data_IF_048771998129
#
_entry.id   IF_048771998129
#
_cell.length_a   1.000
_cell.length_b   1.000
_cell.length_c   1.000
_cell.angle_alpha   90.00
_cell.angle_beta   90.00
_cell.angle_gamma   90.00
#
_symmetry.space_group_name_H-M   'P 1'
#
loop_
_entity.id
_entity.type
_entity.pdbx_description
1 polymer ?
#
# COMPACT_ATOMS: atom_id res chain seq x y z
N UNK A 1 7.98 -4.53 27.39
CA UNK A 1 7.04 -5.51 26.89
C UNK A 1 7.10 -4.87 25.46
N UNK A 2 7.41 -5.92 25.12
CA UNK A 2 7.02 -6.19 23.58
C UNK A 2 6.17 -5.42 23.10
N UNK A 3 6.20 -4.50 22.43
CA UNK A 3 5.42 -3.95 21.81
C UNK A 3 4.76 -4.79 20.49
N UNK A 4 2.98 -5.73 20.61
CA UNK A 4 2.63 -6.57 19.71
C UNK A 4 2.86 -5.76 18.14
N UNK A 5 3.41 -6.41 17.46
CA UNK A 5 3.49 -5.70 15.98
C UNK A 5 2.39 -5.88 15.80
N UNK A 6 1.71 -4.16 14.97
CA UNK A 6 0.32 -4.42 14.32
C UNK A 6 -0.02 -5.49 13.93
N UNK A 7 -1.39 -5.96 13.61
CA UNK A 7 -1.85 -6.76 12.96
C UNK A 7 -2.16 -6.70 11.55
N UNK A 8 -1.72 -7.12 10.78
CA UNK A 8 -1.54 -7.04 9.01
C UNK A 8 -2.15 -8.13 8.46
N UNK A 9 -3.01 -7.61 7.65
CA UNK A 9 -3.96 -8.16 6.23
C UNK A 9 -4.01 -8.24 5.67
N UNK A 10 -3.41 -8.59 4.29
CA UNK A 10 -3.44 -8.47 3.20
C UNK A 10 -4.48 -9.29 2.09
N UNK A 11 -5.32 -8.80 1.34
CA UNK A 11 -5.91 -10.04 0.30
C UNK A 11 -4.97 -9.45 -1.03
N UNK A 12 -5.74 -10.84 -1.81
CA UNK A 12 -4.43 -10.94 -2.70
C UNK A 12 -5.17 -11.06 -3.96
N UNK A 13 -4.83 -11.27 -5.10
CA UNK A 13 -5.49 -11.71 -6.31
C UNK A 13 -5.42 -13.40 -6.38
N UNK A 14 -6.03 -14.11 -7.37
CA UNK A 14 -5.95 -15.93 -7.47
C UNK A 14 -4.76 -15.64 -7.06
N UNK A 15 -4.40 -17.38 -6.72
CA UNK A 15 -2.61 -17.80 -6.92
C UNK A 15 -1.57 -17.67 -7.88
N UNK A 16 -2.99 -17.83 -9.27
CA UNK A 16 -2.61 -17.89 -10.27
C UNK A 16 -3.02 -16.20 -11.61
N UNK A 17 -2.02 -15.66 -11.82
CA UNK A 17 -2.36 -14.17 -12.63
C UNK A 17 -1.80 -14.15 -14.08
N UNK A 18 -2.74 -13.89 -14.85
CA UNK A 18 -1.92 -13.69 -16.83
C UNK A 18 -1.22 -12.74 -16.08
N UNK A 19 -0.34 -12.71 -17.51
CA UNK A 19 0.63 -12.18 -17.44
C UNK A 19 0.35 -10.66 -18.83
N UNK A 20 0.53 -9.37 -18.62
CA UNK A 20 0.26 -8.74 -19.14
C UNK A 20 -0.88 -7.95 -18.23
N UNK A 21 -1.91 -8.84 -18.17
CA UNK A 21 -3.21 -8.11 -17.64
C UNK A 21 -3.34 -7.66 -15.75
N UNK A 22 -3.97 -6.63 -15.73
CA UNK A 22 -4.09 -5.90 -14.41
C UNK A 22 -4.28 -7.04 -12.98
N UNK A 23 -3.47 -6.79 -12.20
CA UNK A 23 -4.00 -7.76 -10.94
C UNK A 23 -5.06 -7.28 -10.68
N UNK A 24 -5.95 -8.62 -10.54
CA UNK A 24 -7.69 -8.67 -10.67
C UNK A 24 -7.68 -9.39 -9.45
N UNK A 25 -8.35 -9.42 -8.53
CA UNK A 25 -8.62 -8.46 -7.61
C UNK A 25 -7.57 -6.98 -7.20
N UNK A 26 -7.49 -6.27 -7.24
CA UNK A 26 -6.16 -5.70 -6.19
C UNK A 26 -5.52 -5.89 -4.98
N UNK A 27 -4.51 -5.67 -5.24
CA UNK A 27 -4.10 -5.92 -3.54
C UNK A 27 -4.52 -4.91 -2.47
N UNK A 28 -5.25 -5.34 -1.56
CA UNK A 28 -5.90 -4.63 -0.93
C UNK A 28 -4.84 -4.68 1.19
N UNK A 29 -4.14 -3.64 1.42
CA UNK A 29 -3.63 -4.02 2.81
C UNK A 29 -4.49 -3.19 3.58
N UNK A 30 -4.61 -3.90 4.66
CA UNK A 30 -5.57 -3.93 5.92
C UNK A 30 -4.46 -3.56 7.22
N UNK A 31 -4.43 -2.60 8.12
CA UNK A 31 -3.81 -2.68 9.38
C UNK A 31 -4.36 -1.72 10.44
N UNK A 32 -4.29 -2.37 11.75
CA UNK A 32 -5.07 -2.05 12.31
C UNK A 32 -4.66 -0.54 13.40
N UNK A 33 -5.45 0.36 13.38
CA UNK A 33 -4.35 1.68 14.21
C UNK A 33 -4.52 1.47 15.49
N UNK A 34 -3.53 1.62 16.44
CA UNK A 34 -3.54 1.65 17.73
C UNK A 34 -4.47 2.29 18.26
N UNK A 35 -5.62 2.55 19.53
CA UNK A 35 -6.12 3.51 19.75
C UNK A 35 -5.11 5.12 20.18
N UNK A 36 -4.12 5.19 20.99
CA UNK A 36 -3.35 6.64 20.83
C UNK A 36 -2.62 6.87 19.26
N UNK A 37 -2.84 6.41 18.41
CA UNK A 37 -2.32 6.80 17.34
C UNK A 37 -3.50 7.94 16.33
N UNK A 38 -5.22 7.96 17.40
CA UNK A 38 -5.68 9.11 16.50
C UNK A 38 -5.55 10.59 17.40
N UNK A 39 -4.80 10.30 18.43
CA UNK A 39 -4.19 11.70 18.71
C UNK A 39 -3.34 12.52 18.01
N UNK A 40 -2.86 12.20 17.46
CA UNK A 40 -1.80 12.77 16.59
C UNK A 40 -1.68 12.58 15.23
N UNK A 41 -1.94 13.34 14.16
CA UNK A 41 -1.46 13.45 12.93
C UNK A 41 -0.47 12.62 12.48
N UNK A 42 -1.03 11.57 11.41
CA UNK A 42 0.01 10.55 10.89
C UNK A 42 -0.03 10.54 9.45
N UNK A 43 1.12 10.20 8.39
CA UNK A 43 1.09 10.42 7.16
C UNK A 43 1.50 8.59 7.24
N UNK A 44 0.71 8.12 6.66
CA UNK A 44 0.81 6.79 6.04
C UNK A 44 1.14 6.57 4.88
N UNK A 45 1.76 4.88 4.59
CA UNK A 45 2.00 4.81 3.43
C UNK A 45 2.07 3.10 3.39
N UNK A 46 1.69 2.49 2.27
CA UNK A 46 2.37 1.34 2.06
C UNK A 46 3.31 0.85 1.05
N UNK A 47 4.40 0.12 1.35
CA UNK A 47 5.83 0.07 -0.03
C UNK A 47 5.62 -1.22 -0.05
N UNK A 48 5.30 -2.26 -1.30
CA UNK A 48 5.64 -3.29 -2.11
C UNK A 48 7.16 -3.60 -2.35
N UNK A 49 7.99 -4.50 -2.14
CA UNK A 49 8.71 -4.87 -2.18
C UNK A 49 8.89 -6.79 -2.51
N UNK A 50 9.61 -6.91 -3.15
CA UNK A 50 10.56 -8.30 -3.67
C UNK A 50 10.47 -9.15 -2.10
N UNK A 51 9.83 -10.13 -1.98
CA UNK A 51 10.11 -11.08 -0.47
C UNK A 51 10.80 -12.63 -1.21
N UNK A 52 10.27 -13.24 -1.98
CA UNK A 52 10.85 -14.47 -3.11
C UNK A 52 10.61 -14.65 -3.91
N UNK A 53 11.29 -15.27 -4.71
CA UNK A 53 10.96 -15.72 -6.12
C UNK A 53 11.52 -17.17 -6.51
N UNK A 54 10.75 -17.99 -6.68
CA UNK A 54 10.62 -19.70 -7.01
C UNK A 54 11.38 -19.95 -5.93
N UNK A 55 10.95 -19.60 -4.47
CA UNK A 55 11.21 -20.49 -3.34
C UNK A 55 12.56 -19.51 -2.89
N UNK A 56 13.24 -18.68 -3.68
CA UNK A 56 14.71 -17.69 -3.10
C UNK A 56 14.50 -17.29 -2.37
N UNK A 57 14.91 -16.94 -1.13
CA UNK A 57 14.82 -15.10 -0.44
C UNK A 57 15.35 -14.07 -1.57
N UNK A 58 14.83 -13.18 -1.30
CA UNK A 58 15.47 -11.82 -1.50
C UNK A 58 15.54 -10.85 -0.33
N UNK A 59 17.08 -10.68 -0.28
CA UNK A 59 17.47 -9.66 0.98
C UNK A 59 16.65 -8.35 0.34
N UNK A 60 16.29 -7.70 1.57
CA UNK A 60 16.00 -6.75 1.78
C UNK A 60 16.53 -5.10 1.19
N UNK A 61 17.63 -5.28 1.06
CA UNK A 61 19.28 -4.15 0.27
C UNK A 61 19.60 -4.92 -0.94
N UNK A 62 18.40 -5.52 -1.82
CA UNK A 62 19.51 -6.13 -3.05
C UNK A 62 18.72 -5.39 -4.26
N UNK A 63 19.34 -4.08 -5.03
CA UNK A 63 18.97 -3.34 -5.73
C UNK A 63 18.23 -4.16 -7.09
N UNK A 64 19.14 -5.17 -7.43
CA UNK A 64 18.46 -6.06 -8.98
C UNK A 64 17.47 -6.71 -8.17
N UNK A 65 16.83 -6.84 -7.38
CA UNK A 65 15.53 -7.21 -7.73
C UNK A 65 14.10 -6.24 -6.31
N UNK A 66 14.38 -5.09 -7.31
CA UNK A 66 13.40 -4.20 -6.82
C UNK A 66 11.97 -4.50 -7.47
N UNK A 67 10.85 -4.20 -7.16
CA UNK A 67 9.58 -5.07 -7.22
C UNK A 67 9.03 -4.43 -9.15
N UNK A 68 9.97 -3.41 -9.27
CA UNK A 68 9.57 -2.94 -10.71
C UNK A 68 10.27 -3.45 -11.94
N UNK A 69 11.09 -3.95 -11.57
CA UNK A 69 11.75 -5.59 -12.41
C UNK A 69 10.64 -6.41 -12.70
N UNK A 70 9.25 -6.96 -11.94
CA UNK A 70 8.62 -7.82 -12.03
C UNK A 70 7.05 -7.28 -12.16
N UNK A 71 6.43 -6.49 -11.72
CA UNK A 71 5.21 -5.47 -11.73
C UNK A 71 5.59 -3.91 -12.25
N UNK A 72 4.38 -4.12 -12.96
CA UNK A 72 4.48 -2.55 -13.66
C UNK A 72 3.58 -1.92 -12.86
N UNK A 73 3.52 -0.34 -12.62
CA UNK A 73 2.45 -0.06 -12.25
C UNK A 73 2.99 1.21 -10.59
N UNK A 74 1.93 1.08 -9.58
CA UNK A 74 2.65 2.27 -8.71
C UNK A 74 2.89 1.07 -7.35
N UNK A 75 4.08 1.18 -6.76
CA UNK A 75 4.79 0.19 -5.67
C UNK A 75 4.51 1.14 -4.42
N UNK A 76 4.39 2.04 -4.26
CA UNK A 76 4.30 2.35 -3.12
C UNK A 76 3.31 3.53 -3.05
N UNK A 77 2.23 3.96 -2.39
CA UNK A 77 1.47 4.22 -1.92
C UNK A 77 0.78 4.83 -0.89
N UNK A 78 -0.01 5.95 -0.59
CA UNK A 78 -0.28 6.80 0.27
C UNK A 78 -1.58 5.65 0.95
N UNK A 79 -2.21 6.12 2.27
CA UNK A 79 -2.77 5.76 2.64
C UNK A 79 -4.29 6.41 2.15
N UNK A 80 -5.32 4.99 1.30
CA UNK A 80 -6.15 5.02 1.07
C UNK A 80 -7.82 6.09 1.38
N UNK A 81 -7.62 4.85 2.60
CA UNK A 81 -8.92 5.24 3.85
C UNK A 81 -8.88 4.69 4.82
N UNK A 82 -9.59 4.94 5.64
CA UNK A 82 -9.70 4.67 7.41
C UNK A 82 -10.92 4.22 7.61
N UNK A 83 -11.45 3.14 8.18
CA UNK A 83 -12.74 3.06 8.73
C UNK A 83 -12.37 1.56 9.40
N UNK A 84 -13.12 1.55 10.48
CA UNK A 84 -13.43 0.25 11.18
C UNK A 84 -12.24 0.22 12.60
N UNK A 85 -11.56 1.38 12.75
CA UNK A 85 -10.32 1.14 13.17
C UNK A 85 -9.21 0.91 12.70
N UNK A 86 -9.16 0.88 11.38
CA UNK A 86 -8.10 0.43 10.55
C UNK A 86 -7.81 1.41 9.27
N UNK A 87 -6.52 0.98 9.19
CA UNK A 87 -5.71 1.67 7.67
C UNK A 87 -5.91 1.28 6.32
N UNK A 88 -6.61 1.20 5.34
CA UNK A 88 -6.49 0.97 4.20
C UNK A 88 -5.37 1.52 3.19
N UNK A 89 -5.02 0.50 2.27
CA UNK A 89 -4.18 0.73 1.18
C UNK A 89 -4.88 0.16 0.18
N UNK A 90 -4.54 0.65 -0.99
CA UNK A 90 -4.80 -0.09 -2.81
C UNK A 90 -4.21 -0.04 -3.40
N UNK A 91 -3.23 -1.18 -3.79
CA UNK A 91 -2.59 -1.09 -5.11
C UNK A 91 -3.35 -1.43 -6.33
N UNK A 92 -3.47 -0.28 -6.65
CA UNK A 92 -4.55 -0.16 -8.28
C UNK A 92 -3.16 -0.46 -9.55
N UNK A 93 -4.25 -0.50 -10.51
CA UNK A 93 -2.84 -0.49 -11.73
C UNK A 93 -1.99 -1.81 -11.39
N UNK A 94 -1.89 -2.70 -10.93
CA UNK A 94 -0.29 -3.30 -11.27
C UNK A 94 -0.79 -4.00 -12.14
N UNK A 95 0.21 -4.83 -13.04
CA UNK A 95 0.56 -5.89 -13.94
C UNK A 95 1.66 -6.68 -13.65
N UNK A 96 2.10 -7.58 -13.73
CA UNK A 96 2.92 -8.51 -14.33
C UNK A 96 3.41 -8.38 -15.52
N UNK A 97 5.22 -8.52 -15.54
CA UNK A 97 5.40 -7.82 -17.13
C UNK A 97 5.71 -9.08 -17.58
N UNK A 98 5.60 -8.78 -18.72
CA UNK A 98 5.93 -10.26 -20.02
C UNK A 98 7.07 -11.02 -19.61
N UNK A 99 8.71 -10.58 -18.83
CA UNK A 99 9.34 -11.72 -18.64
C UNK A 99 9.18 -12.34 -17.55
N UNK A 100 8.46 -11.95 -16.36
CA UNK A 100 7.91 -13.13 -15.64
C UNK A 100 7.13 -14.02 -15.73
N UNK A 101 6.66 -14.40 -16.26
CA UNK A 101 6.36 -15.63 -17.08
C UNK A 101 6.96 -16.81 -16.64
N UNK A 102 5.75 -18.02 -15.99
CA UNK A 102 6.69 -19.09 -15.08
C UNK A 102 7.50 -19.09 -14.15
N UNK A 103 7.35 -17.72 -14.00
CA UNK A 103 7.55 -17.90 -11.93
C UNK A 103 6.79 -17.44 -10.83
N UNK A 104 7.24 -17.54 -9.38
CA UNK A 104 6.14 -17.68 -8.91
C UNK A 104 6.98 -16.54 -7.49
N UNK A 105 5.81 -15.22 -7.15
CA UNK A 105 6.32 -14.37 -6.03
C UNK A 105 5.50 -14.65 -4.90
N UNK A 106 6.41 -13.91 -4.27
CA UNK A 106 5.76 -13.60 -2.69
C UNK A 106 6.61 -11.88 -2.67
N UNK A 107 5.29 -11.13 -2.05
CA UNK A 107 5.89 -9.89 -2.06
C UNK A 107 5.72 -9.69 -0.41
N UNK A 108 6.93 -8.33 0.06
CA UNK A 108 6.97 -7.79 0.88
C UNK A 108 5.93 -6.54 1.17
N UNK A 109 4.97 -6.71 2.15
CA UNK A 109 3.93 -5.94 2.11
C UNK A 109 4.84 -4.46 3.30
N UNK A 110 5.00 -3.24 3.39
CA UNK A 110 5.50 -2.37 4.59
C UNK A 110 4.79 -1.47 4.35
N UNK A 111 3.69 -1.07 5.80
CA UNK A 111 3.45 0.25 6.60
C UNK A 111 4.52 1.32 6.94
N UNK A 112 4.14 2.23 6.82
CA UNK A 112 5.48 2.85 7.26
C UNK A 112 4.66 4.44 7.65
N UNK A 113 4.99 4.96 8.91
CA UNK A 113 4.24 6.14 9.23
C UNK A 113 5.51 7.17 9.14
N UNK A 114 5.28 8.10 9.38
CA UNK A 114 5.83 9.41 10.25
C UNK A 114 4.39 10.22 10.66
N UNK A 115 5.64 10.76 11.69
CA UNK A 115 5.05 11.68 13.11
C UNK A 115 4.84 12.81 13.09
N UNK A 116 4.54 13.70 13.30
CA UNK A 116 4.83 15.42 13.60
C UNK A 116 4.94 15.55 15.05
N UNK A 117 6.00 16.02 15.32
CA UNK A 117 6.67 16.25 16.48
C UNK A 117 6.09 17.80 17.01
N UNK A 118 5.40 17.93 17.87
CA UNK A 118 4.25 19.35 17.68
C UNK A 118 6.00 20.52 19.07
N UNK A 119 5.68 19.38 19.89
CA UNK A 119 7.27 20.41 20.58
C UNK A 119 8.27 21.19 19.78
N UNK A 120 8.83 19.97 18.81
CA UNK A 120 9.92 20.53 17.86
C UNK A 120 9.55 21.23 16.62
N UNK A 121 8.31 20.98 16.10
CA UNK A 121 7.71 21.52 14.78
C UNK A 121 8.41 20.98 13.49
N UNK A 122 9.06 19.48 13.98
CA UNK A 122 9.45 18.43 12.73
C UNK A 122 8.78 17.55 12.29
N UNK A 123 8.52 16.97 11.25
CA UNK A 123 7.83 15.78 10.61
C UNK A 123 9.08 14.78 10.80
N UNK A 124 9.26 13.48 11.71
CA UNK A 124 9.95 12.61 11.85
C UNK A 124 10.47 12.05 10.29
N UNK A 125 11.29 11.22 10.15
CA UNK A 125 12.00 10.60 9.56
C UNK A 125 10.63 9.49 9.73
N UNK A 126 9.87 9.13 8.10
CA UNK A 126 9.23 7.92 7.93
C UNK A 126 9.84 6.22 8.97
N UNK A 127 8.93 5.84 9.92
CA UNK A 127 9.24 4.49 10.42
C UNK A 127 8.75 2.98 9.95
N UNK A 128 8.91 2.31 10.33
CA UNK A 128 8.06 1.18 9.91
C UNK A 128 7.16 1.08 10.81
N UNK A 129 6.21 0.99 10.29
CA UNK A 129 4.77 0.40 11.09
C UNK A 129 4.65 -0.90 11.65
N UNK A 130 4.66 -1.70 10.58
CA UNK A 130 4.32 -2.62 10.18
C UNK A 130 5.12 -3.71 9.04
N UNK A 131 5.26 -5.06 8.66
CA UNK A 131 4.92 -5.91 7.96
C UNK A 131 4.80 -7.22 7.67
N UNK A 132 4.38 -7.78 6.60
CA UNK A 132 4.04 -8.49 6.28
C UNK A 132 4.45 -9.41 5.23
N UNK A 133 4.27 -10.66 4.93
CA UNK A 133 4.69 -11.15 3.39
C UNK A 133 3.57 -12.18 2.91
N UNK A 134 2.90 -12.00 1.81
CA UNK A 134 1.78 -12.33 0.89
C UNK A 134 2.20 -14.02 0.63
N UNK A 135 0.87 -14.46 0.51
CA UNK A 135 1.11 -15.64 -0.04
C UNK A 135 1.62 -15.91 -1.83
N UNK A 136 1.81 -16.83 -2.15
CA UNK A 136 2.50 -17.00 -3.58
C UNK A 136 1.47 -16.53 -4.55
N UNK A 137 2.22 -15.79 -5.35
CA UNK A 137 0.94 -15.53 -7.07
C UNK A 137 1.94 -16.29 -7.85
N UNK A 138 1.33 -17.16 -9.01
CA UNK A 138 2.36 -17.81 -10.20
C UNK A 138 1.40 -16.86 -11.42
N UNK A 139 2.68 -16.63 -11.84
CA UNK A 139 2.14 -16.01 -12.97
C UNK A 139 2.32 -16.71 -14.37
N UNK A 140 1.55 -16.52 -15.45
CA UNK A 140 0.84 -17.70 -16.40
C UNK A 140 1.09 -17.10 -17.61
N UNK A 141 1.08 -17.43 -18.87
CA UNK A 141 1.50 -16.58 -20.23
C UNK A 141 -0.67 -16.40 -20.18
N UNK A 142 -0.39 -15.28 -21.10
CA UNK A 142 -2.27 -15.05 -21.39
C UNK A 142 -2.83 -15.99 -21.92
N UNK A 143 -3.89 -16.41 -22.43
CA UNK A 143 -5.33 -17.28 -22.57
C UNK A 143 -4.83 -18.68 -21.90
N UNK A 144 -4.38 -18.55 -20.90
CA UNK A 144 -4.37 -20.19 -20.43
C UNK A 144 -5.28 -19.66 -19.36
N UNK A 145 -6.37 -20.92 -19.29
CA UNK A 145 -7.59 -20.93 -18.05
C UNK A 145 -7.21 -21.10 -16.66
N UNK A 146 -7.06 -19.62 -15.91
CA UNK A 146 -6.93 -19.54 -14.77
C UNK A 146 -7.91 -20.01 -14.37
N UNK A 147 -7.48 -21.50 -13.54
CA UNK A 147 -8.65 -21.93 -12.29
C UNK A 147 -8.33 -21.22 -11.01
N UNK A 148 -9.39 -20.69 -10.98
CA UNK A 148 -9.56 -19.63 -9.48
C UNK A 148 -9.43 -20.84 -8.83
N UNK A 149 -8.63 -20.72 -7.82
CA UNK A 149 -8.95 -21.84 -6.32
C UNK A 149 -9.30 -21.05 -5.20
N UNK A 150 -9.93 -19.63 -5.59
CA UNK A 150 -10.83 -19.19 -4.56
C UNK A 150 -11.66 -19.38 -4.52
N UNK A 151 -12.76 -19.45 -3.70
CA UNK A 151 -14.20 -19.84 -3.87
C UNK A 151 -15.17 -18.11 -4.30
N UNK A 152 -16.18 -18.49 -5.37
CA UNK A 152 -16.60 -17.60 -5.61
C UNK A 152 -16.87 -16.21 -4.42
N UNK A 153 -17.66 -16.57 -3.35
CA UNK A 153 -17.40 -16.01 -1.96
C UNK A 153 -16.86 -15.14 -1.77
N UNK A 154 -15.23 -15.60 -1.32
CA UNK A 154 -14.45 -15.25 -1.09
C UNK A 154 -14.13 -13.95 -2.03
N UNK A 155 -13.82 -14.04 -3.69
CA UNK A 155 -13.78 -13.36 -4.86
C UNK A 155 -14.89 -12.19 -4.81
N UNK A 156 -15.57 -12.38 -4.33
CA UNK A 156 -16.72 -11.39 -4.53
C UNK A 156 -16.20 -10.45 -2.77
N UNK A 157 -16.00 -11.13 -1.91
CA UNK A 157 -15.84 -9.83 -0.48
C UNK A 157 -14.62 -9.29 -0.60
N UNK A 158 -13.94 -9.77 -1.52
CA UNK A 158 -12.57 -9.06 -2.10
C UNK A 158 -12.99 -7.61 -2.86
N UNK A 159 -13.82 -7.99 -3.85
CA UNK A 159 -14.45 -6.90 -4.48
C UNK A 159 -15.11 -6.32 -3.93
N UNK A 160 -15.84 -6.13 -3.21
CA UNK A 160 -16.89 -5.49 -1.98
C UNK A 160 -16.53 -4.57 -1.24
N UNK A 161 -15.45 -5.38 -0.34
CA UNK A 161 -14.10 -4.61 0.03
C UNK A 161 -13.29 -3.40 -0.85
N UNK A 162 -12.66 -3.89 -1.77
CA UNK A 162 -12.04 -2.29 -2.21
C UNK A 162 -13.37 -1.59 -2.76
N UNK A 163 -14.14 -2.15 -3.42
CA UNK A 163 -15.38 -1.12 -3.53
C UNK A 163 -15.74 0.43 -2.29
N UNK A 164 -15.84 -0.73 -1.08
CA UNK A 164 -15.92 0.07 0.17
C UNK A 164 -14.82 1.02 -0.07
N UNK A 165 -13.59 0.34 -0.08
CA UNK A 165 -12.24 1.64 0.47
C UNK A 165 -12.87 2.40 -0.65
N UNK A 166 -12.87 2.04 -1.78
CA UNK A 166 -12.44 3.55 -2.89
C UNK A 166 -14.07 4.46 -2.14
N UNK A 167 -15.18 4.09 -2.09
CA UNK A 167 -16.31 4.56 -1.55
C UNK A 167 -16.13 5.36 -0.20
N UNK A 168 -15.05 5.20 0.67
CA UNK A 168 -14.38 5.81 1.67
C UNK A 168 -13.89 7.00 1.04
N UNK A 169 -12.77 6.45 0.04
CA UNK A 169 -11.57 7.48 -0.07
C UNK A 169 -12.48 8.66 -0.57
N UNK A 170 -13.29 8.55 -1.71
CA UNK A 170 -14.04 9.47 -2.24
C UNK A 170 -14.76 10.37 -1.35
N UNK A 171 -15.34 9.73 0.28
CA UNK A 171 -16.58 10.32 0.82
C UNK A 171 -15.56 11.29 1.87
N UNK A 172 -14.53 10.40 2.33
CA UNK A 172 -13.38 10.98 3.49
C UNK A 172 -12.21 10.83 2.71
N UNK A 173 -11.62 11.44 2.15
CA UNK A 173 -10.32 11.28 1.70
C UNK A 173 -9.31 11.23 2.67
N UNK A 174 -8.18 10.86 2.56
CA UNK A 174 -7.16 10.59 4.01
C UNK A 174 -6.48 12.39 3.65
N UNK A 175 -6.14 12.83 4.58
CA UNK A 175 -5.41 14.21 4.57
C UNK A 175 -4.10 14.00 3.88
N UNK A 176 -3.84 14.90 3.02
CA UNK A 176 -2.34 15.11 2.35
C UNK A 176 -1.44 15.66 3.18
N UNK A 177 -0.75 15.46 2.96
CA UNK A 177 1.16 16.18 3.75
C UNK A 177 0.51 17.50 3.64
N UNK A 178 0.23 18.63 3.05
CA UNK A 178 -0.08 20.20 2.94
C UNK A 178 -1.22 20.41 3.60
N UNK A 179 -2.07 19.53 4.01
CA UNK A 179 -3.93 19.11 4.67
C UNK A 179 -3.29 19.45 5.87
N UNK A 180 -2.54 18.29 6.21
CA UNK A 180 -1.59 18.29 7.81
C UNK A 180 -1.06 19.07 7.95
N UNK A 181 0.70 19.74 7.53
CA UNK A 181 0.68 21.01 7.78
C UNK A 181 -0.12 22.03 7.71
N UNK A 182 -1.26 22.16 7.04
CA UNK A 182 -2.10 23.36 7.48
C UNK A 182 -2.90 23.40 8.80
N UNK A 183 -3.51 22.47 9.34
CA UNK A 183 -3.67 22.24 10.52
C UNK A 183 -3.00 23.16 11.93
N UNK A 184 -1.31 22.93 11.68
CA UNK A 184 -0.08 23.45 12.54
C UNK A 184 0.10 24.76 12.33
N UNK A 185 -0.44 25.72 12.08
CA UNK A 185 -0.17 27.39 11.46
C UNK A 185 1.17 28.08 12.41
N UNK A 186 2.01 26.99 12.88
CA UNK A 186 3.11 27.85 13.83
C UNK A 186 4.64 28.01 12.51
N UNK A 187 5.55 28.40 12.41
CA UNK A 187 6.33 28.88 11.31
C UNK A 187 7.32 27.53 10.66
N UNK A 188 6.73 27.91 9.68
CA UNK A 188 7.21 25.80 8.68
C UNK A 188 8.14 25.02 9.06
N UNK A 189 6.66 24.35 9.76
CA UNK A 189 7.27 22.50 10.05
C UNK A 189 8.20 22.35 8.86
N UNK A 190 9.66 21.56 9.68
CA UNK A 190 10.87 21.11 8.86
C UNK A 190 10.12 19.55 8.71
N UNK A 191 10.07 19.80 7.13
CA UNK A 191 9.47 18.57 6.84
C UNK A 191 11.34 17.35 6.42
N UNK A 192 11.04 16.13 6.80
CA UNK A 192 11.89 15.23 6.36
C UNK A 192 11.65 14.87 4.89
N UNK A 193 13.44 14.96 3.97
CA UNK A 193 13.24 14.71 2.77
C UNK A 193 12.42 14.30 2.10
N UNK A 194 11.97 12.54 2.82
CA UNK A 194 11.63 11.52 1.95
C UNK A 194 9.90 11.78 2.06
N UNK A 195 9.36 13.23 2.70
CA UNK A 195 8.16 13.38 2.71
C UNK A 195 7.39 14.47 1.71
N UNK A 196 8.69 15.09 1.22
CA UNK A 196 8.96 15.63 0.16
C UNK A 196 8.74 15.21 -1.38
N UNK A 197 9.08 13.96 -0.96
CA UNK A 197 9.15 13.07 -2.20
C UNK A 197 8.04 12.16 -2.39
N UNK A 198 7.64 11.33 -3.60
CA UNK A 198 6.89 10.28 -3.19
C UNK A 198 5.31 10.43 -3.21
N UNK A 199 4.85 9.36 -2.87
CA UNK A 199 3.24 9.12 -2.84
C UNK A 199 2.62 10.25 -1.55
N UNK A 200 3.47 10.43 -0.45
CA UNK A 200 3.17 11.54 0.41
C UNK A 200 2.55 12.95 0.15
N UNK A 201 2.99 13.43 -1.03
CA UNK A 201 2.14 14.64 -1.86
C UNK A 201 1.55 14.45 -2.65
N UNK A 202 1.04 12.90 -3.18
CA UNK A 202 -0.09 12.67 -4.15
C UNK A 202 -1.29 13.26 -3.98
N UNK A 203 -1.77 13.16 -2.56
CA UNK A 203 -3.13 13.60 -2.39
C UNK A 203 -3.69 15.23 -2.32
N UNK A 204 -2.89 15.83 -2.65
CA UNK A 204 -3.40 17.56 -2.89
C UNK A 204 -3.37 18.04 -4.06
N UNK A 205 -2.96 17.07 -5.19
CA UNK A 205 -2.48 17.22 -6.79
C UNK A 205 -4.62 17.09 -7.52
N UNK A 206 -4.68 16.06 -6.81
CA UNK A 206 -6.47 15.33 -7.32
C UNK A 206 -7.07 16.45 -6.55
N UNK A 207 -7.03 17.00 -5.75
CA UNK A 207 -8.16 18.22 -5.25
C UNK A 207 -8.81 19.37 -6.15
N UNK A 208 -7.23 19.90 -6.57
CA UNK A 208 -7.63 20.86 -7.31
C UNK A 208 -7.98 20.60 -8.75
N UNK A 209 -7.92 19.28 -9.11
CA UNK A 209 -8.41 19.12 -10.31
C UNK A 209 -10.21 18.82 -10.90
N UNK A 210 -10.80 19.30 -10.04
CA UNK A 210 -12.33 19.30 -9.89
C UNK A 210 -12.43 20.03 -11.18
N UNK A 211 -13.31 19.84 -12.09
CA UNK A 211 -13.52 20.91 -12.87
C UNK A 211 -14.60 22.12 -12.23
N UNK A 212 -14.43 23.41 -12.27
CA UNK A 212 -15.43 24.04 -11.87
C UNK A 212 -16.29 24.33 -12.93
#
# INVERSE_FOLDING_TARGET
MAKDKPKMQVNLPPRVQPIGETIAPHITVCAEVPDEAVLRPHLYQARMSLAVVDGRRVEKNQPAHSVDSVVSGVNIIPLTATFSGRLWFSFENLAFRPETAGHTYHFRISVWQSAHDEKTNIWKQPTLYGETITQNITVVLSGRSVERRVSNEVHEWDMETFGTILGMREREPPLGIEECVALWPQPKAIMHAELDRGPWAATSKSRNSAPS
#
